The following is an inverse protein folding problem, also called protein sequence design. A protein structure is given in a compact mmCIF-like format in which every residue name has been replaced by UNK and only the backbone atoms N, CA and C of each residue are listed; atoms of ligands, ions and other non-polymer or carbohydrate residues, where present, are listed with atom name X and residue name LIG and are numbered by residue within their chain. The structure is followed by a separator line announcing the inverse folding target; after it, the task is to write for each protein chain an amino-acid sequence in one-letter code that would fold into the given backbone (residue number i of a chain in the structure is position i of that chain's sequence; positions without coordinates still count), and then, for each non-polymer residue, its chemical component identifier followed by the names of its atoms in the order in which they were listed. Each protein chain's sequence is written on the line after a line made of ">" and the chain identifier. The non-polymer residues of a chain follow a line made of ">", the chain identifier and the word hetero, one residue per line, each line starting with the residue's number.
data_IF_532169011695
#
_entry.id   IF_532169011695
#
_cell.length_a   1.000
_cell.length_b   1.000
_cell.length_c   1.000
_cell.angle_alpha   90.00
_cell.angle_beta   90.00
_cell.angle_gamma   90.00
#
_symmetry.space_group_name_H-M   'P 1'
#
loop_
_entity.id
_entity.type
_entity.pdbx_description
1 polymer ?
#
# COMPACT_ATOMS: atom_id res chain seq x y z
N UNK A 1 1.09 -8.61 -24.59
CA UNK A 1 1.29 -7.11 -23.97
C UNK A 1 0.11 -6.31 -25.15
N UNK A 2 -0.35 -6.34 -25.97
CA UNK A 2 -1.19 -5.22 -26.70
C UNK A 2 -2.93 -5.36 -25.52
N UNK A 3 -3.18 -6.34 -25.83
CA UNK A 3 -4.17 -6.76 -24.51
C UNK A 3 -3.85 -6.04 -23.17
N UNK A 4 -2.69 -5.92 -22.38
CA UNK A 4 -2.54 -5.32 -21.30
C UNK A 4 -2.91 -4.17 -21.53
N UNK A 5 -2.33 -3.44 -22.37
CA UNK A 5 -2.79 -2.36 -22.94
C UNK A 5 -3.57 -1.78 -23.23
N UNK A 6 -4.98 -2.71 -23.44
CA UNK A 6 -6.14 -1.94 -23.82
C UNK A 6 -7.42 -1.96 -22.71
N UNK A 7 -6.84 -2.88 -21.60
CA UNK A 7 -7.35 -3.58 -20.21
C UNK A 7 -6.75 -2.75 -19.29
N UNK A 8 -5.53 -1.68 -19.79
CA UNK A 8 -5.19 -1.38 -18.11
C UNK A 8 -4.35 0.01 -18.86
N UNK A 9 -4.81 1.06 -18.70
CA UNK A 9 -4.62 2.58 -19.10
C UNK A 9 -3.24 2.74 -18.30
N UNK A 10 -3.11 2.28 -17.08
CA UNK A 10 -1.75 2.76 -16.27
C UNK A 10 -0.78 1.63 -16.71
N UNK A 11 -0.64 0.47 -17.81
CA UNK A 11 0.17 -0.07 -18.01
C UNK A 11 1.23 0.63 -18.78
N UNK A 12 0.96 1.73 -19.39
CA UNK A 12 1.99 3.03 -19.73
C UNK A 12 2.39 4.00 -19.20
N UNK A 13 1.44 4.15 -18.31
CA UNK A 13 1.75 5.66 -17.23
C UNK A 13 3.71 5.42 -16.33
N UNK A 14 4.25 6.58 -16.67
CA UNK A 14 5.57 6.71 -16.70
C UNK A 14 5.75 6.82 -14.85
N UNK A 15 4.44 6.69 -14.08
CA UNK A 15 4.83 6.49 -12.67
C UNK A 15 5.10 4.52 -12.53
N UNK A 16 4.66 4.07 -13.66
CA UNK A 16 4.84 2.94 -13.19
C UNK A 16 6.06 2.00 -13.91
N UNK A 17 6.09 0.51 -13.51
CA UNK A 17 7.62 -0.21 -14.17
C UNK A 17 7.05 0.00 -15.19
N UNK A 18 8.29 -0.21 -16.31
CA UNK A 18 7.90 -0.32 -17.99
C UNK A 18 8.00 -1.88 -17.76
N UNK A 19 6.92 -2.07 -18.88
CA UNK A 19 6.68 -3.96 -18.43
C UNK A 19 7.83 -3.82 -20.40
N UNK A 20 8.52 -5.19 -20.16
CA UNK A 20 8.57 -6.19 -19.69
C UNK A 20 9.49 -5.82 -18.39
N UNK A 21 9.23 -5.81 -17.16
CA UNK A 21 11.12 -6.01 -16.25
C UNK A 21 11.12 -7.46 -15.15
N UNK A 22 12.20 -7.25 -15.71
CA UNK A 22 12.61 -9.04 -15.05
C UNK A 22 12.78 -9.15 -13.59
N UNK A 23 13.78 -8.23 -13.08
CA UNK A 23 13.80 -7.33 -11.70
C UNK A 23 12.68 -7.29 -10.90
N UNK A 24 11.95 -6.49 -11.21
CA UNK A 24 10.78 -5.85 -10.59
C UNK A 24 9.88 -7.40 -10.61
N UNK A 25 9.75 -7.87 -11.22
CA UNK A 25 8.98 -9.12 -10.80
C UNK A 25 9.03 -10.51 -10.21
N UNK A 26 10.45 -10.39 -10.10
CA UNK A 26 11.14 -11.69 -9.55
C UNK A 26 11.46 -10.61 -7.84
N UNK A 27 11.79 -9.11 -7.45
CA UNK A 27 11.06 -8.83 -6.12
C UNK A 27 10.19 -9.08 -6.12
N UNK A 28 8.90 -8.75 -6.46
CA UNK A 28 7.78 -8.78 -6.18
C UNK A 28 7.11 -10.42 -5.85
N UNK A 29 7.69 -11.04 -6.28
CA UNK A 29 7.37 -12.38 -6.53
C UNK A 29 7.95 -13.09 -5.30
N UNK A 30 9.33 -12.68 -5.10
CA UNK A 30 10.06 -12.87 -3.22
C UNK A 30 8.64 -11.85 -2.21
N UNK A 31 8.51 -10.96 -2.68
CA UNK A 31 8.08 -10.16 -1.34
C UNK A 31 6.08 -11.15 -1.29
N UNK A 32 5.56 -11.76 -2.80
CA UNK A 32 4.46 -12.45 -2.56
C UNK A 32 4.79 -13.94 -1.14
N UNK A 33 6.31 -14.28 -1.19
CA UNK A 33 6.49 -16.12 -1.02
C UNK A 33 6.75 -15.65 0.97
N UNK A 34 6.69 -14.02 1.36
CA UNK A 34 7.34 -13.53 2.19
C UNK A 34 5.94 -13.28 2.81
N UNK A 35 5.28 -13.01 2.30
CA UNK A 35 3.78 -12.17 2.72
C UNK A 35 2.58 -13.15 3.60
N UNK A 36 2.26 -12.67 4.79
CA UNK A 36 1.49 -13.37 5.99
C UNK A 36 0.40 -13.45 5.48
N UNK A 37 -0.17 -12.10 4.86
CA UNK A 37 -1.54 -11.97 4.58
C UNK A 37 -1.77 -11.96 2.89
N UNK A 38 -2.24 -12.11 2.06
CA UNK A 38 -2.05 -11.51 0.30
C UNK A 38 -3.20 -11.34 0.03
N UNK A 39 -3.52 -9.85 -0.25
CA UNK A 39 -4.80 -9.25 -0.94
C UNK A 39 -4.75 -9.56 -2.33
N UNK A 40 -6.15 -10.29 -3.04
CA UNK A 40 -5.94 -10.07 -4.47
C UNK A 40 -7.92 -10.15 -4.98
N UNK A 41 -7.47 -9.37 -5.69
CA UNK A 41 -8.56 -9.35 -6.97
C UNK A 41 -9.86 -10.23 -7.52
N UNK A 42 -10.55 -10.79 -6.69
CA UNK A 42 -11.83 -11.87 -6.89
C UNK A 42 -12.68 -11.89 -7.97
N UNK A 43 -12.35 -10.67 -8.89
CA UNK A 43 -13.87 -10.42 -9.62
C UNK A 43 -13.62 -11.27 -10.89
N UNK A 44 -14.81 -11.94 -11.38
CA UNK A 44 -14.25 -13.09 -12.10
C UNK A 44 -14.46 -12.98 -13.69
N UNK A 45 -14.58 -11.37 -13.18
CA UNK A 45 -14.90 -10.90 -15.13
C UNK A 45 -13.47 -11.17 -15.97
N UNK A 46 -12.75 -12.26 -16.56
CA UNK A 46 -11.89 -11.78 -17.58
C UNK A 46 -10.73 -11.15 -16.99
N UNK A 47 -10.16 -10.75 -15.83
CA UNK A 47 -8.68 -9.92 -15.96
C UNK A 47 -8.45 -10.78 -14.49
N UNK A 48 -8.80 -9.95 -13.40
CA UNK A 48 -8.20 -10.38 -11.94
C UNK A 48 -7.81 -11.59 -11.78
N UNK A 49 -8.99 -12.64 -11.17
CA UNK A 49 -8.76 -13.69 -10.59
C UNK A 49 -7.97 -14.45 -11.50
N UNK A 50 -8.09 -14.52 -12.78
CA UNK A 50 -8.03 -15.83 -13.32
C UNK A 50 -6.23 -14.98 -13.69
N UNK A 51 -5.77 -14.01 -13.57
CA UNK A 51 -4.14 -13.61 -13.76
C UNK A 51 -3.36 -14.22 -12.22
N UNK A 52 -4.69 -14.23 -10.94
CA UNK A 52 -3.92 -14.09 -10.33
C UNK A 52 -3.99 -16.03 -9.33
N UNK A 53 -4.76 -16.68 -10.00
CA UNK A 53 -4.19 -18.17 -9.87
C UNK A 53 -3.21 -18.46 -11.08
N UNK A 54 -3.07 -17.91 -11.74
CA UNK A 54 -1.63 -18.15 -12.78
C UNK A 54 -0.63 -17.70 -12.24
N UNK A 55 -0.32 -17.04 -11.82
CA UNK A 55 0.54 -16.32 -10.83
C UNK A 55 0.80 -17.42 -9.63
N UNK A 56 -0.22 -17.71 -9.15
CA UNK A 56 -0.14 -18.33 -7.98
C UNK A 56 0.67 -20.10 -8.35
N UNK A 57 -0.22 -20.93 -9.59
CA UNK A 57 0.12 -21.77 -10.09
C UNK A 57 2.24 -21.22 -10.48
N UNK A 58 2.53 -20.58 -11.13
CA UNK A 58 3.49 -20.86 -11.64
C UNK A 58 4.70 -20.64 -10.53
N UNK A 59 4.45 -19.71 -9.60
CA UNK A 59 4.90 -19.30 -8.59
C UNK A 59 5.11 -19.95 -7.73
N UNK A 60 3.91 -20.60 -6.63
CA UNK A 60 4.11 -21.74 -5.94
C UNK A 60 3.75 -20.95 -4.70
N UNK A 61 3.35 -19.18 -4.48
CA UNK A 61 3.51 -18.77 -3.23
C UNK A 61 3.40 -19.75 -2.14
N UNK A 62 3.26 -19.90 -0.82
CA UNK A 62 2.25 -20.22 0.37
C UNK A 62 1.45 -19.03 0.25
N UNK A 63 -0.12 -19.43 -0.16
CA UNK A 63 -1.57 -18.25 0.33
C UNK A 63 -1.90 -18.67 1.36
N UNK A 64 -1.95 -19.31 2.44
CA UNK A 64 -2.37 -19.57 3.57
C UNK A 64 -3.47 -18.61 4.07
N UNK A 65 -3.52 -17.87 4.14
CA UNK A 65 -4.42 -16.26 4.55
C UNK A 65 -4.38 -15.41 3.26
N UNK A 66 -5.71 -15.50 2.91
CA UNK A 66 -6.14 -14.47 1.74
C UNK A 66 -7.25 -13.07 1.54
N UNK A 67 -7.09 -12.31 1.20
CA UNK A 67 -8.68 -11.28 1.56
C UNK A 67 -8.44 -10.11 0.19
N UNK A 68 -9.81 -9.77 0.52
CA UNK A 68 -10.23 -8.95 -0.94
C UNK A 68 -9.11 -7.23 -1.02
N UNK A 69 -8.36 -7.61 -2.10
CA UNK A 69 -7.76 -6.39 -2.30
C UNK A 69 -7.65 -5.27 -1.63
N UNK A 70 -8.95 -4.33 -2.02
CA UNK A 70 -9.48 -3.31 -1.43
C UNK A 70 -9.72 -3.21 0.18
N UNK A 71 -9.30 -4.28 0.47
CA UNK A 71 -10.14 -4.47 2.50
C UNK A 71 -9.28 -3.07 2.81
N UNK A 72 -8.41 -2.67 1.87
CA UNK A 72 -7.58 -1.05 2.53
C UNK A 72 -8.26 0.14 2.76
N UNK A 73 -9.02 0.23 1.63
CA UNK A 73 -9.95 1.57 1.69
C UNK A 73 -11.46 1.04 2.24
N UNK A 74 -12.23 0.24 3.06
CA UNK A 74 -13.04 -0.39 3.47
C UNK A 74 -12.53 -0.14 5.05
N UNK A 75 -11.06 -0.64 5.38
CA UNK A 75 -10.54 -0.37 6.63
C UNK A 75 -10.96 1.12 6.85
N UNK A 76 -10.32 2.02 5.84
CA UNK A 76 -10.13 3.63 5.89
C UNK A 76 -11.51 4.09 6.31
N UNK A 77 -12.52 3.65 5.62
CA UNK A 77 -14.38 3.93 6.20
C UNK A 77 -14.46 3.77 7.33
N UNK A 78 -13.78 3.13 8.22
CA UNK A 78 -14.14 2.76 9.97
C UNK A 78 -13.27 3.29 10.86
N UNK A 79 -14.55 3.50 11.07
CA UNK A 79 -14.35 4.84 12.70
C UNK A 79 -13.09 4.08 13.88
N UNK A 80 -13.07 2.89 13.59
CA UNK A 80 -12.61 2.11 14.64
C UNK A 80 -11.19 2.08 14.11
N UNK A 81 -10.88 1.85 13.10
CA UNK A 81 -9.58 2.22 12.85
C UNK A 81 -8.67 3.55 12.98
N UNK A 82 -9.19 4.96 13.03
CA UNK A 82 -9.13 6.10 13.49
C UNK A 82 -8.85 5.89 15.26
N UNK A 83 -9.34 5.60 16.01
CA UNK A 83 -9.69 5.36 17.18
C UNK A 83 -8.72 4.56 17.81
N UNK A 84 -8.45 3.05 17.08
CA UNK A 84 -7.56 1.94 17.55
C UNK A 84 -5.92 2.93 17.40
N UNK A 85 -5.74 3.37 15.88
CA UNK A 85 -3.93 3.33 15.98
C UNK A 85 -3.91 5.22 16.06
N UNK A 86 -4.91 5.98 16.31
CA UNK A 86 -4.25 7.42 16.84
C UNK A 86 -2.51 7.69 18.48
N UNK A 87 -2.80 6.16 19.06
CA UNK A 87 -1.47 6.41 19.45
C UNK A 87 -0.54 5.66 19.36
N UNK A 88 -0.76 4.73 18.59
CA UNK A 88 0.41 3.83 18.01
C UNK A 88 1.54 4.52 17.32
N UNK A 89 2.77 4.10 17.56
CA UNK A 89 3.61 4.74 16.65
C UNK A 89 3.99 3.56 15.61
N UNK A 90 3.43 4.58 14.14
CA UNK A 90 2.57 4.51 12.83
C UNK A 90 4.23 5.34 12.30
N UNK A 91 4.86 4.93 11.14
CA UNK A 91 5.46 5.17 10.50
C UNK A 91 4.46 5.27 8.71
N UNK A 92 4.71 6.29 8.20
CA UNK A 92 4.17 6.42 7.01
C UNK A 92 5.14 6.85 5.75
N UNK A 93 4.76 5.99 4.76
CA UNK A 93 5.06 5.76 3.19
C UNK A 93 4.71 5.55 2.15
N UNK A 94 5.18 6.41 1.51
CA UNK A 94 5.22 6.62 -0.27
C UNK A 94 4.48 7.87 -0.85
N UNK A 95 4.32 8.07 -1.89
CA UNK A 95 3.91 9.00 -2.57
C UNK A 95 3.14 10.52 -1.62
N UNK A 96 1.93 9.69 -1.18
CA UNK A 96 1.31 10.62 0.08
C UNK A 96 1.21 10.45 1.38
N UNK A 97 2.18 10.02 1.76
CA UNK A 97 2.66 10.06 3.31
C UNK A 97 2.31 11.30 3.81
N UNK A 98 3.25 12.25 3.23
CA UNK A 98 3.21 13.62 3.82
C UNK A 98 1.74 14.81 3.69
N UNK A 99 0.84 14.00 3.20
CA UNK A 99 -0.39 14.69 2.99
C UNK A 99 -1.39 13.87 3.68
N UNK A 100 -1.47 12.49 4.10
CA UNK A 100 -1.91 11.65 4.75
C UNK A 100 -1.40 11.59 5.72
N UNK A 101 -0.51 12.45 6.41
CA UNK A 101 0.15 12.56 7.92
C UNK A 101 -0.64 13.69 8.78
N UNK A 102 -0.79 14.45 7.61
CA UNK A 102 -1.65 15.57 7.85
C UNK A 102 -2.73 15.71 8.45
N UNK A 103 -3.52 14.88 7.28
CA UNK A 103 -5.19 14.69 7.88
C UNK A 103 -4.93 13.37 8.80
N UNK A 104 -4.32 13.01 9.35
CA UNK A 104 -4.44 12.32 10.21
C UNK A 104 -4.26 12.83 11.41
N UNK A 105 -3.43 13.76 11.52
CA UNK A 105 -2.96 14.75 12.70
C UNK A 105 -4.49 15.69 13.22
N UNK A 106 -4.67 16.73 11.80
CA UNK A 106 -5.62 18.13 11.89
C UNK A 106 -6.47 17.26 12.00
N UNK A 107 -7.15 16.30 11.60
CA UNK A 107 -8.52 16.02 11.45
C UNK A 107 -8.38 14.92 12.60
N UNK A 108 -8.22 13.90 12.35
CA UNK A 108 -8.52 12.65 13.28
C UNK A 108 -7.47 12.44 14.38
N UNK A 109 -7.02 13.37 14.51
CA UNK A 109 -6.07 13.55 16.09
C UNK A 109 -5.11 12.13 16.30
N UNK A 110 -4.11 12.11 15.65
CA UNK A 110 -3.66 11.00 15.46
C UNK A 110 -2.03 11.80 16.14
N UNK A 111 -1.54 11.10 17.05
CA UNK A 111 -0.24 11.84 17.67
C UNK A 111 0.92 10.35 17.73
N UNK A 112 1.02 9.68 17.35
CA UNK A 112 1.97 8.32 17.22
C UNK A 112 2.16 8.69 16.09
N UNK A 113 2.23 9.36 14.95
CA UNK A 113 3.32 8.92 13.78
C UNK A 113 4.34 9.83 14.35
N UNK A 114 5.46 8.73 13.99
CA UNK A 114 6.52 8.38 14.02
C UNK A 114 7.72 9.47 13.21
N UNK A 115 7.00 9.53 11.51
CA UNK A 115 7.23 10.37 10.45
C UNK A 115 6.54 9.67 9.22
N UNK A 116 7.51 10.29 8.47
CA UNK A 116 6.77 10.33 6.78
C UNK A 116 7.93 9.92 6.13
N UNK A 117 7.80 8.78 5.26
CA UNK A 117 9.21 8.38 4.06
C UNK A 117 8.10 8.60 2.59
N UNK A 118 8.92 9.22 2.09
CA UNK A 118 8.34 9.43 0.24
C UNK A 118 9.04 8.38 -0.32
N UNK A 119 8.20 8.10 -1.22
CA UNK A 119 8.35 6.74 -2.04
C UNK A 119 7.39 6.77 -3.72
N UNK A 120 7.46 8.14 -4.37
CA UNK A 120 6.74 8.25 -5.15
C UNK A 120 6.49 7.40 -6.80
N UNK A 121 8.19 6.52 -6.68
CA UNK A 121 7.99 5.82 -8.03
C UNK A 121 8.65 4.06 -7.89
N UNK A 122 8.22 3.31 -8.44
CA UNK A 122 9.32 2.14 -8.68
C UNK A 122 10.87 2.33 -8.11
N UNK A 123 11.24 3.35 -8.71
CA UNK A 123 13.14 3.92 -8.55
C UNK A 123 13.46 4.36 -7.25
N UNK A 124 12.61 4.22 -6.58
CA UNK A 124 12.82 5.06 -4.93
C UNK A 124 12.74 4.40 -4.06
N UNK A 125 12.15 3.17 -4.39
CA UNK A 125 11.52 2.12 -3.42
C UNK A 125 13.01 1.56 -2.24
N UNK A 126 14.51 1.64 -2.93
CA UNK A 126 15.61 1.14 -1.95
C UNK A 126 16.12 3.00 -1.46
N UNK A 127 16.18 3.72 -1.85
CA UNK A 127 16.05 4.79 -1.12
C UNK A 127 15.24 4.93 0.25
N UNK A 128 14.03 4.79 0.21
CA UNK A 128 12.37 4.79 0.73
C UNK A 128 13.03 3.32 1.93
N UNK A 129 13.46 2.29 1.70
CA UNK A 129 13.76 1.12 2.34
C UNK A 129 14.95 1.60 3.53
N UNK A 130 15.89 2.25 2.98
CA UNK A 130 16.88 3.02 3.64
C UNK A 130 16.48 4.06 4.48
N UNK A 131 15.87 5.13 4.32
CA UNK A 131 15.24 5.77 5.24
C UNK A 131 14.03 5.35 6.19
N UNK A 132 13.37 3.88 5.86
CA UNK A 132 12.68 3.26 6.65
C UNK A 132 13.20 2.82 7.92
N UNK A 133 14.53 1.77 7.64
CA UNK A 133 15.61 1.65 8.60
C UNK A 133 16.47 2.84 9.17
N UNK A 134 16.76 3.63 8.77
CA UNK A 134 16.91 4.80 9.91
C UNK A 134 16.16 5.07 10.68
N UNK A 135 15.12 5.63 10.48
CA UNK A 135 13.73 6.33 10.94
C UNK A 135 13.54 4.92 12.21
N UNK A 136 13.77 3.50 11.64
CA UNK A 136 13.19 2.36 12.97
C UNK A 136 14.50 2.62 13.58
N UNK A 137 15.55 2.80 13.66
CA UNK A 137 16.63 2.76 14.19
C UNK A 137 16.79 3.79 15.45
N UNK A 138 16.47 4.94 14.81
CA UNK A 138 16.15 5.93 16.20
C UNK A 138 15.04 6.12 16.50
N UNK A 139 13.84 5.60 16.24
CA UNK A 139 12.48 5.64 17.09
C UNK A 139 11.79 4.78 16.28
N UNK A 140 11.70 3.64 17.18
CA UNK A 140 11.11 2.05 16.66
C UNK A 140 9.59 2.76 16.48
N UNK A 141 8.97 2.62 15.18
CA UNK A 141 7.62 2.02 14.91
C UNK A 141 6.96 0.58 15.44
N UNK A 142 5.98 0.47 15.55
CA UNK A 142 5.03 -0.69 15.45
C UNK A 142 4.14 -0.62 14.25
N UNK A 143 3.73 0.10 13.58
CA UNK A 143 3.24 -0.01 12.04
C UNK A 143 3.40 0.86 11.29
N UNK A 144 3.82 0.25 9.74
CA UNK A 144 4.09 0.96 8.86
C UNK A 144 2.61 1.16 7.77
N UNK A 145 2.36 1.87 7.79
CA UNK A 145 1.25 2.34 6.63
C UNK A 145 1.52 2.79 5.24
N UNK A 146 1.86 1.73 4.61
CA UNK A 146 2.30 1.77 2.72
C UNK A 146 1.46 2.03 1.56
N UNK A 147 1.47 3.33 1.17
CA UNK A 147 0.78 4.16 0.63
C UNK A 147 1.97 4.44 -1.30
N UNK A 148 2.29 3.59 -1.17
CA UNK A 148 3.32 3.67 -2.61
C UNK A 148 3.08 3.12 -3.68
N UNK A 149 2.05 2.46 -3.75
CA UNK A 149 1.47 1.81 -5.33
C UNK A 149 2.18 0.52 -5.51
N UNK A 150 3.24 0.47 -6.78
CA UNK A 150 3.68 -0.93 -6.99
C UNK A 150 5.14 -1.02 -5.52
N UNK A 151 5.65 -0.28 -6.04
CA UNK A 151 6.82 -0.47 -4.13
C UNK A 151 6.25 -0.99 -3.13
N UNK A 152 5.42 -0.65 -3.12
CA UNK A 152 4.35 -0.39 -1.72
C UNK A 152 4.48 -2.39 -0.75
N UNK A 153 4.99 -3.25 -2.48
CA UNK A 153 4.76 -4.28 -1.89
C UNK A 153 6.36 -4.66 -1.24
N UNK A 154 7.35 -4.33 -1.51
CA UNK A 154 8.36 -4.39 -1.06
C UNK A 154 8.38 -3.25 -0.09
N UNK A 155 8.04 -2.28 0.00
CA UNK A 155 8.36 -2.00 1.32
C UNK A 155 7.52 -2.29 2.73
N UNK A 156 6.59 -2.82 2.00
CA UNK A 156 5.65 -3.35 3.24
C UNK A 156 6.14 -4.75 3.58
N UNK A 157 6.74 -5.72 2.96
CA UNK A 157 7.72 -6.59 3.26
C UNK A 157 9.05 -6.20 4.35
N UNK A 158 9.72 -4.76 3.83
CA UNK A 158 10.67 -4.68 4.29
C UNK A 158 10.38 -4.21 5.88
N UNK A 159 9.30 -3.01 6.47
CA UNK A 159 9.11 -3.26 7.50
C UNK A 159 8.74 -4.44 8.09
N UNK A 160 8.27 -5.98 8.04
CA UNK A 160 8.28 -6.90 8.61
C UNK A 160 9.59 -7.14 8.66
N UNK A 161 10.77 -7.31 7.78
CA UNK A 161 12.04 -7.60 8.33
C UNK A 161 12.95 -6.68 9.42
N UNK A 162 12.16 -5.27 9.23
CA UNK A 162 12.78 -4.48 10.38
C UNK A 162 11.98 -5.11 11.86
N UNK A 163 11.19 -5.90 11.99
CA UNK A 163 10.18 -6.23 13.25
C UNK A 163 8.95 -5.42 13.64
N UNK A 164 8.33 -4.84 12.84
CA UNK A 164 7.27 -4.10 12.66
C UNK A 164 6.35 -4.60 11.69
N UNK A 165 4.72 -4.54 11.80
CA UNK A 165 3.81 -4.35 11.25
C UNK A 165 3.81 -3.82 9.93
N UNK A 166 4.00 -3.96 8.61
CA UNK A 166 3.60 -3.28 7.33
C UNK A 166 2.77 -4.29 6.52
N UNK A 167 1.35 -2.68 6.26
CA UNK A 167 0.51 -3.09 5.71
C UNK A 167 0.27 -1.48 4.48
N UNK A 168 0.22 -2.74 3.44
CA UNK A 168 0.06 -2.38 2.19
C UNK A 168 -1.30 -1.13 2.16
N UNK A 169 -1.52 -0.23 2.44
CA UNK A 169 -2.41 0.58 3.29
C UNK A 169 -2.93 1.53 1.62
N UNK A 170 -2.29 1.50 0.82
CA UNK A 170 -2.88 2.18 -0.81
C UNK A 170 -4.20 2.98 -0.78
N UNK A 171 -5.18 2.49 -1.30
CA UNK A 171 -6.17 3.02 -1.73
C UNK A 171 -6.59 3.53 -0.07
N UNK A 172 -6.48 3.28 0.99
CA UNK A 172 -6.67 3.46 2.15
C UNK A 172 -6.62 4.97 2.81
N UNK A 173 -5.40 5.16 2.20
CA UNK A 173 -4.41 6.76 2.11
C UNK A 173 -5.63 7.60 1.54
N UNK A 174 -5.59 7.18 0.04
CA UNK A 174 -6.36 7.82 -1.03
C UNK A 174 -7.46 8.53 -0.59
N UNK A 175 -8.59 7.63 0.01
CA UNK A 175 -9.87 7.42 0.28
C UNK A 175 -9.88 8.62 1.47
N UNK A 176 -9.11 8.86 2.53
CA UNK A 176 -9.35 9.69 3.51
C UNK A 176 -8.55 11.13 3.04
N UNK A 177 -7.38 11.30 2.26
CA UNK A 177 -7.14 12.16 1.67
C UNK A 177 -8.32 12.95 0.97
N UNK A 178 -9.04 12.27 -0.32
CA UNK A 178 -9.69 12.78 -0.93
C UNK A 178 -10.97 13.52 0.01
N UNK A 179 -11.25 12.55 0.85
CA UNK A 179 -12.17 12.98 1.72
C UNK A 179 -11.93 14.51 2.38
N UNK A 180 -10.99 14.12 3.28
CA UNK A 180 -10.80 15.70 3.41
C UNK A 180 -10.36 17.05 2.71
N UNK A 181 -10.13 16.45 1.39
CA UNK A 181 -10.43 17.89 0.06
C UNK A 181 -11.78 18.30 0.08
N UNK A 182 -12.71 17.57 0.40
CA UNK A 182 -14.11 17.47 0.10
C UNK A 182 -14.58 18.04 1.40
N UNK A 183 -14.05 18.28 2.39
CA UNK A 183 -14.48 18.44 3.83
C UNK A 183 -15.12 17.25 4.71
N UNK A 184 -15.26 15.92 4.03
CA UNK A 184 -15.58 14.66 4.87
C UNK A 184 -14.81 13.94 5.78
N UNK A 185 -15.34 13.48 6.77
CA UNK A 185 -14.92 12.36 7.43
C UNK A 185 -14.41 11.41 6.14
N UNK A 186 -13.17 10.32 5.83
CA UNK A 186 -13.01 8.89 5.37
C UNK A 186 -14.47 7.93 4.90
N UNK A 187 -14.76 7.61 6.54
CA UNK A 187 -16.54 6.94 6.80
C UNK A 187 -17.55 7.61 6.53
N UNK A 188 -17.60 8.76 5.80
CA UNK A 188 -18.96 9.67 5.84
C UNK A 188 -18.22 10.11 4.04
N UNK A 189 -17.43 9.60 3.62
CA UNK A 189 -17.14 9.75 1.72
C UNK A 189 -17.73 8.67 0.52
N UNK A 190 -18.60 9.04 0.03
CA UNK A 190 -19.15 8.66 -0.87
C UNK A 190 -18.69 8.83 -2.43
N UNK A 191 -17.84 9.39 -2.43
CA UNK A 191 -17.29 9.73 -3.69
C UNK A 191 -16.38 8.52 -4.65
N UNK A 192 -16.19 8.60 -5.60
CA UNK A 192 -15.66 7.65 -5.92
C UNK A 192 -13.73 7.96 -6.43
N UNK A 193 -13.29 7.26 -5.40
CA UNK A 193 -11.96 7.09 -5.65
C UNK A 193 -11.16 7.53 -6.93
N UNK A 194 -10.06 8.82 -7.18
CA UNK A 194 -9.15 9.00 -8.01
C UNK A 194 -8.21 8.59 -7.79
N UNK A 195 -7.38 7.83 -8.70
CA UNK A 195 -6.20 7.20 -8.96
C UNK A 195 -5.20 8.32 -9.49
#
# INVERSE_FOLDING_TARGET
>A
MEFMKTQYDWVNHPKYITLPNASAREKLVACLREADLVGHLVEPQWGFKPLFDMVASFYKPKLDNTFYAFANAHISRDRRFYSAFKDTKVLLCGAKAVKYQKVLQDRYGWTGIVGAVDCPTWDHHEEAMHHMSLMYSSQPYRLALVCAGVPGKVLTIHAKKLGAVGVDFGSGAELSVQADEQGFDAWDYTGTLKY
#
